data_IF_817320240739
#
_entry.id   IF_817320240739
#
_cell.length_a   1.000
_cell.length_b   1.000
_cell.length_c   1.000
_cell.angle_alpha   90.00
_cell.angle_beta   90.00
_cell.angle_gamma   90.00
#
_symmetry.space_group_name_H-M   'P 1'
#
loop_
_entity.id
_entity.type
_entity.pdbx_description
1 polymer ?
#
# COMPACT_ATOMS: atom_id res chain seq x y z
N UNK A 1 6.75 -13.65 -4.21
CA UNK A 1 6.85 -12.34 -3.41
C UNK A 1 5.13 -11.89 -3.09
N UNK A 2 5.19 -11.64 -1.99
CA UNK A 2 3.55 -11.13 -1.29
C UNK A 2 3.88 -9.56 -1.03
N UNK A 3 2.85 -8.93 -1.47
CA UNK A 3 2.46 -7.50 -1.30
C UNK A 3 1.21 -7.39 -0.67
N UNK A 4 1.69 -6.68 0.67
CA UNK A 4 0.13 -5.92 1.09
C UNK A 4 -0.40 -5.04 0.94
N UNK A 5 -1.89 -5.21 1.10
CA UNK A 5 -2.60 -4.23 0.51
C UNK A 5 -4.16 -3.44 1.66
N UNK A 6 -4.59 -2.57 1.36
CA UNK A 6 -5.75 -1.68 2.41
C UNK A 6 -7.00 -1.83 1.35
N UNK A 7 -6.73 -1.01 0.39
CA UNK A 7 -7.93 -0.67 -0.61
C UNK A 7 -8.31 -1.04 -1.54
N UNK A 8 -9.53 -1.48 -1.85
CA UNK A 8 -10.04 -1.90 -3.08
C UNK A 8 -9.71 -1.75 -4.60
N UNK A 9 -9.07 -0.12 -4.29
CA UNK A 9 -8.61 0.72 -5.58
C UNK A 9 -7.32 0.21 -5.58
N UNK A 10 -6.45 -0.73 -4.88
CA UNK A 10 -5.56 -1.74 -5.44
C UNK A 10 -5.90 -2.61 -7.00
N UNK A 11 -5.12 -2.09 -7.77
CA UNK A 11 -5.38 -2.75 -9.13
C UNK A 11 -4.87 -4.20 -9.53
N UNK A 12 -5.53 -5.25 -8.44
CA UNK A 12 -5.14 -6.52 -8.33
C UNK A 12 -4.22 -7.56 -9.35
N UNK A 13 -4.94 -6.72 -10.46
CA UNK A 13 -4.48 -7.64 -11.79
C UNK A 13 -3.41 -7.09 -12.49
N UNK A 14 -2.83 -6.47 -11.89
CA UNK A 14 -1.29 -5.39 -12.38
C UNK A 14 -0.46 -6.31 -11.83
N UNK A 15 -0.54 -6.32 -9.79
CA UNK A 15 0.23 -7.38 -9.21
C UNK A 15 -0.07 -9.25 -9.84
N UNK A 16 -0.91 -9.10 -9.37
CA UNK A 16 -1.11 -11.09 -10.37
C UNK A 16 -0.81 -11.59 -11.67
N UNK A 17 -0.87 -10.82 -12.81
CA UNK A 17 -0.01 -10.26 -13.95
C UNK A 17 1.28 -10.62 -13.77
N UNK A 18 2.34 -9.80 -12.77
CA UNK A 18 3.50 -9.77 -12.12
C UNK A 18 3.91 -10.97 -10.97
N UNK A 19 3.10 -12.09 -11.58
CA UNK A 19 3.45 -12.97 -10.09
C UNK A 19 3.18 -13.29 -9.02
N UNK A 20 2.89 -11.58 -8.38
CA UNK A 20 2.58 -11.53 -6.82
C UNK A 20 1.71 -11.99 -6.25
N UNK A 21 1.91 -12.54 -4.90
CA UNK A 21 0.62 -13.05 -4.24
C UNK A 21 0.07 -11.59 -3.40
N UNK A 22 -0.90 -10.99 -3.76
CA UNK A 22 -1.78 -10.09 -2.85
C UNK A 22 -2.27 -10.46 -1.49
N UNK A 23 -1.84 -10.10 -0.69
CA UNK A 23 -2.10 -9.96 0.84
C UNK A 23 -3.05 -8.78 1.43
N UNK A 24 -4.18 -8.86 1.51
CA UNK A 24 -5.10 -8.14 2.18
C UNK A 24 -5.03 -7.63 3.62
N UNK A 25 -4.60 -6.92 3.87
CA UNK A 25 -4.06 -6.33 5.60
C UNK A 25 -5.71 -5.92 6.19
N UNK A 26 -5.98 -7.06 7.30
CA UNK A 26 -7.37 -6.47 8.25
C UNK A 26 -6.70 -7.47 9.31
N UNK A 27 -5.81 -6.26 10.07
CA UNK A 27 -5.43 -6.59 11.59
C UNK A 27 -7.02 -6.82 12.36
N UNK A 28 -6.76 -7.50 13.25
CA UNK A 28 -8.38 -7.11 14.54
C UNK A 28 -7.77 -6.30 15.30
N UNK A 29 -9.25 -5.49 15.83
CA UNK A 29 -9.42 -4.35 16.27
C UNK A 29 -8.26 -3.55 17.48
N UNK A 30 -8.20 -4.84 18.28
CA UNK A 30 -7.63 -4.73 19.32
C UNK A 30 -6.06 -4.43 19.03
N UNK A 31 -5.69 -4.61 17.78
CA UNK A 31 -4.24 -4.32 17.63
C UNK A 31 -3.65 -2.68 17.60
N UNK A 32 -4.55 -2.22 17.64
CA UNK A 32 -4.38 -0.65 17.63
C UNK A 32 -3.25 -0.18 18.63
N UNK A 33 -3.26 -0.67 20.06
CA UNK A 33 -3.09 -0.05 20.73
C UNK A 33 -1.22 0.73 21.10
N UNK A 34 -0.80 -0.09 20.34
CA UNK A 34 0.53 0.30 20.10
C UNK A 34 0.86 0.79 19.01
N UNK A 35 0.63 1.43 18.02
CA UNK A 35 0.33 2.25 16.95
C UNK A 35 1.24 3.12 17.14
N UNK A 36 2.73 3.66 16.42
CA UNK A 36 2.96 4.53 16.52
C UNK A 36 2.62 5.92 15.22
N UNK A 37 1.32 6.13 16.06
CA UNK A 37 0.23 7.07 15.06
C UNK A 37 -0.82 7.51 16.20
N UNK A 38 -0.37 9.09 15.91
CA UNK A 38 -2.21 9.44 16.96
C UNK A 38 -3.41 8.69 17.12
N UNK A 39 -3.39 9.00 18.26
CA UNK A 39 -4.58 7.99 18.64
C UNK A 39 -6.35 8.50 17.90
N UNK A 40 -6.26 9.68 17.45
CA UNK A 40 -7.02 10.09 16.92
C UNK A 40 -7.40 9.58 15.64
N UNK A 41 -6.08 9.24 14.94
CA UNK A 41 -6.23 8.29 13.50
C UNK A 41 -7.27 6.98 13.75
N UNK A 42 -7.94 7.20 12.20
CA UNK A 42 -8.67 5.39 12.13
C UNK A 42 -8.15 4.39 12.93
N UNK A 43 -8.66 3.63 13.67
CA UNK A 43 -8.68 2.51 14.27
C UNK A 43 -8.33 1.22 13.26
N UNK A 44 -8.48 1.68 12.36
CA UNK A 44 -8.12 0.39 11.17
C UNK A 44 -6.56 0.45 10.98
N UNK A 45 -5.86 2.09 10.58
CA UNK A 45 -4.94 1.89 9.84
C UNK A 45 -3.82 2.01 11.15
N UNK A 46 -4.26 2.65 12.60
CA UNK A 46 -3.38 2.26 13.99
C UNK A 46 -3.55 0.63 13.27
N UNK A 47 -4.61 -0.13 13.39
CA UNK A 47 -3.82 -1.66 13.66
C UNK A 47 -3.16 -2.07 12.65
N UNK A 48 -3.28 -1.63 11.37
CA UNK A 48 -2.38 -2.21 10.14
C UNK A 48 -1.00 -1.35 10.34
N UNK A 49 -0.83 -0.23 10.82
CA UNK A 49 0.70 -0.10 11.91
C UNK A 49 1.40 -1.19 12.12
N UNK A 50 0.64 -1.37 13.46
CA UNK A 50 1.00 -2.08 14.75
C UNK A 50 1.22 -3.81 14.16
N UNK A 51 0.50 -4.13 13.08
CA UNK A 51 0.62 -5.56 12.26
C UNK A 51 1.80 -5.54 11.62
N UNK A 52 2.01 -4.49 10.48
CA UNK A 52 3.39 -3.81 10.11
C UNK A 52 4.81 -4.04 11.19
N UNK A 53 4.66 -3.13 12.22
CA UNK A 53 5.56 -3.52 13.10
C UNK A 53 6.22 -4.98 13.67
N UNK A 54 5.23 -5.70 13.88
CA UNK A 54 5.06 -6.88 14.51
C UNK A 54 5.73 -7.98 13.53
N UNK A 55 6.62 -7.18 11.97
CA UNK A 55 6.72 -8.34 11.28
C UNK A 55 5.89 -8.64 10.53
N UNK A 56 4.67 -8.26 9.78
CA UNK A 56 3.97 -9.25 8.69
C UNK A 56 4.46 -9.63 7.64
N UNK A 57 3.90 -10.35 7.32
CA UNK A 57 4.83 -11.75 6.35
C UNK A 57 4.80 -11.43 4.65
N UNK A 58 5.03 -9.80 4.24
CA UNK A 58 4.85 -8.94 3.15
C UNK A 58 6.48 -8.91 2.69
N UNK A 59 6.43 -8.64 1.21
CA UNK A 59 8.28 -8.33 1.10
C UNK A 59 7.75 -6.83 0.49
N UNK A 60 6.53 -6.25 0.34
CA UNK A 60 6.35 -4.51 -0.24
C UNK A 60 4.87 -4.47 -0.10
N UNK A 61 4.47 -3.02 0.08
CA UNK A 61 3.28 -2.88 1.13
C UNK A 61 2.66 -1.47 -0.15
N UNK A 62 1.29 -1.50 -0.82
CA UNK A 62 0.35 -0.60 -1.68
C UNK A 62 -0.67 -0.16 -0.97
N UNK A 63 -0.57 1.41 -0.93
CA UNK A 63 -1.24 2.30 -0.29
C UNK A 63 -2.11 3.07 -1.38
N UNK A 64 -3.19 3.43 -1.43
CA UNK A 64 -4.00 3.89 -2.14
C UNK A 64 -4.25 5.58 -1.40
N UNK A 65 -3.97 6.57 -2.31
CA UNK A 65 -4.30 8.09 -1.62
C UNK A 65 -5.93 8.44 -1.30
N UNK A 66 -6.71 7.48 -0.81
CA UNK A 66 -8.03 7.56 -0.93
C UNK A 66 -8.50 7.63 0.13
N UNK A 67 -7.97 8.24 1.71
CA UNK A 67 -8.15 8.98 2.59
C UNK A 67 -6.62 9.44 3.68
N UNK A 68 -7.11 10.75 4.26
CA UNK A 68 -6.13 10.98 4.82
C UNK A 68 -5.50 10.17 5.77
N UNK A 69 -5.83 9.16 6.18
CA UNK A 69 -5.39 8.00 7.08
C UNK A 69 -4.07 6.92 6.53
N UNK A 70 -4.85 6.79 4.64
CA UNK A 70 -3.65 5.92 4.35
C UNK A 70 -2.61 6.70 3.50
N UNK A 71 -2.54 8.03 3.42
CA UNK A 71 -1.19 9.29 3.37
C UNK A 71 -0.35 9.18 4.67
N UNK A 72 -0.89 9.45 6.00
CA UNK A 72 -0.09 9.10 7.20
C UNK A 72 0.30 7.81 7.18
N UNK A 73 -0.03 6.82 6.73
CA UNK A 73 0.48 5.37 6.62
C UNK A 73 1.41 4.92 6.24
N UNK A 74 1.43 5.84 4.89
CA UNK A 74 2.63 5.98 4.22
C UNK A 74 3.55 6.22 4.41
N UNK A 75 3.60 7.65 5.41
CA UNK A 75 4.60 8.47 5.92
C UNK A 75 4.99 7.22 7.09
N UNK A 76 4.20 7.17 7.59
CA UNK A 76 4.85 6.57 9.06
C UNK A 76 5.62 5.49 8.62
N UNK A 77 5.03 4.40 7.31
CA UNK A 77 5.82 3.09 7.21
C UNK A 77 7.16 3.29 6.30
N UNK A 78 7.30 4.75 5.69
CA UNK A 78 8.26 4.98 5.06
C UNK A 78 9.69 5.22 6.13
N UNK A 79 8.86 5.90 7.15
CA UNK A 79 10.08 6.55 8.21
C UNK A 79 10.39 5.32 9.49
N UNK A 80 9.63 4.40 9.69
CA UNK A 80 9.61 3.58 11.16
C UNK A 80 10.14 2.57 10.23
N UNK A 81 9.73 2.11 9.04
CA UNK A 81 9.72 1.22 8.08
C UNK A 81 10.46 0.93 6.81
N UNK A 82 11.51 1.31 6.78
CA UNK A 82 12.43 1.76 5.88
C UNK A 82 12.78 0.73 5.38
N UNK A 83 12.90 -0.25 5.66
CA UNK A 83 13.61 -1.66 5.04
C UNK A 83 12.20 -2.16 3.98
N UNK A 84 10.48 -1.56 4.44
CA UNK A 84 9.61 -2.05 4.05
C UNK A 84 9.12 -1.54 2.92
N UNK A 85 9.65 -2.02 1.02
CA UNK A 85 8.75 -1.05 0.15
C UNK A 85 7.60 -0.61 0.08
N UNK A 86 7.59 0.40 0.23
CA UNK A 86 5.81 1.09 0.09
C UNK A 86 5.72 2.34 -1.74
N UNK A 87 4.14 1.73 -1.86
CA UNK A 87 3.93 2.42 -2.61
C UNK A 87 2.49 3.21 -2.40
N UNK A 88 2.52 4.50 -2.92
CA UNK A 88 1.10 5.07 -2.71
C UNK A 88 0.47 5.19 -4.18
N UNK A 89 -0.40 4.82 -4.23
CA UNK A 89 -1.02 5.24 -5.80
C UNK A 89 -1.97 6.21 -5.68
N UNK A 90 -1.71 6.89 -6.40
CA UNK A 90 -2.64 8.39 -6.18
C UNK A 90 -4.49 7.62 -7.57
N UNK A 91 -5.24 8.58 -6.89
CA UNK A 91 -6.20 7.53 -7.61
C UNK A 91 -6.91 9.20 -7.31
N UNK A 92 -6.96 9.78 -9.39
CA UNK A 92 -8.05 11.19 -9.77
C UNK A 92 -8.89 11.62 -8.77
N UNK A 93 -9.30 12.26 -9.07
CA UNK A 93 -10.65 12.45 -8.06
C UNK A 93 -12.29 13.06 -9.07
N UNK A 94 -11.12 13.37 -10.42
CA UNK A 94 -11.85 13.48 -11.61
C UNK A 94 -12.18 12.40 -12.72
N UNK A 95 -12.53 12.50 -13.64
CA UNK A 95 -13.23 11.40 -14.62
C UNK A 95 -13.13 12.05 -15.79
N UNK A 96 -12.09 13.25 -16.01
CA UNK A 96 -11.41 13.63 -17.86
C UNK A 96 -10.60 12.95 -18.64
N UNK A 97 -10.48 12.76 -19.64
CA UNK A 97 -9.51 12.55 -20.60
C UNK A 97 -7.87 12.84 -19.71
N UNK A 98 -7.88 13.68 -18.81
CA UNK A 98 -6.46 14.31 -18.36
C UNK A 98 -6.31 13.14 -17.13
N UNK A 99 -7.54 13.10 -16.24
CA UNK A 99 -7.59 12.17 -15.41
C UNK A 99 -7.06 10.65 -15.90
N UNK A 100 -7.45 10.52 -17.05
CA UNK A 100 -7.21 8.82 -17.70
C UNK A 100 -6.01 8.94 -17.66
N UNK A 101 -5.32 9.83 -18.56
CA UNK A 101 -3.69 9.87 -18.84
C UNK A 101 -3.14 10.01 -17.88
N UNK A 102 -3.57 10.97 -16.27
CA UNK A 102 -2.73 10.55 -15.02
C UNK A 102 -2.82 9.09 -14.66
N UNK A 103 -3.87 8.75 -14.60
CA UNK A 103 -4.04 7.75 -13.86
C UNK A 103 -3.33 6.05 -14.31
N UNK A 104 -3.10 6.14 -16.17
CA UNK A 104 -2.49 5.31 -16.98
C UNK A 104 -1.14 5.17 -16.28
N UNK A 105 -0.52 6.81 -16.34
CA UNK A 105 1.07 6.80 -15.93
C UNK A 105 1.25 6.33 -14.42
N UNK A 106 0.30 6.17 -13.55
CA UNK A 106 0.18 5.97 -12.09
C UNK A 106 0.35 4.27 -11.74
N UNK A 107 -0.60 3.95 -12.98
CA UNK A 107 -0.19 2.36 -12.56
C UNK A 107 0.56 1.58 -13.74
N UNK A 108 1.11 2.63 -14.66
CA UNK A 108 2.78 2.12 -15.38
C UNK A 108 3.30 2.12 -14.35
N UNK A 109 3.43 3.08 -13.07
CA UNK A 109 4.38 3.32 -12.17
C UNK A 109 4.49 2.62 -11.15
N UNK A 110 3.59 1.99 -10.92
CA UNK A 110 3.17 0.82 -9.59
C UNK A 110 3.16 -0.70 -10.45
N UNK A 111 3.49 -0.62 -11.81
CA UNK A 111 3.69 -2.32 -12.38
C UNK A 111 5.38 -1.72 -12.12
N UNK A 112 5.47 -0.74 -12.97
CA UNK A 112 7.60 -0.69 -12.52
C UNK A 112 8.30 -1.26 -11.47
N UNK A 113 7.86 -0.30 -9.66
CA UNK A 113 7.67 -0.06 -8.78
C UNK A 113 7.51 -1.80 -7.78
N UNK A 114 6.41 -2.87 -8.80
CA UNK A 114 6.71 -4.58 -8.75
C UNK A 114 7.74 -5.17 -8.90
N UNK A 115 8.25 -4.90 -10.26
CA UNK A 115 9.26 -5.31 -10.89
C UNK A 115 10.22 -5.50 -10.15
N UNK A 116 10.58 -3.94 -9.58
CA UNK A 116 11.67 -3.76 -8.88
C UNK A 116 12.19 -4.18 -7.42
N UNK A 117 10.54 -4.49 -6.47
CA UNK A 117 10.37 -4.74 -5.56
C UNK A 117 11.17 -6.30 -6.03
N UNK A 118 10.53 -6.80 -6.82
CA UNK A 118 11.00 -8.66 -6.88
C UNK A 118 12.03 -8.96 -7.75
N UNK A 119 12.95 -7.50 -7.81
CA UNK A 119 14.65 -7.81 -8.33
C UNK A 119 14.62 -7.91 -9.37
N UNK A 120 13.90 -7.66 -10.10
CA UNK A 120 13.88 -7.56 -12.07
C UNK A 120 13.72 -9.22 -12.40
N UNK A 121 13.13 -10.25 -11.96
CA UNK A 121 12.74 -11.64 -11.72
C UNK A 121 11.61 -11.64 -12.89
N UNK A 122 10.50 -10.91 -12.74
CA UNK A 122 9.31 -10.96 -13.04
C UNK A 122 9.01 -10.33 -14.63
N UNK A 123 9.38 -11.58 -15.09
CA UNK A 123 9.00 -11.43 -16.74
C UNK A 123 8.25 -11.75 -17.04
#
# INVERSE_FOLDING_TARGET
>A
MKIGWCCTYVPLEILEARGVEPRRLLPPPHDKEDALLDPNLCPYIRAVMSHLERGASIDGLVLVNSCDGMRRLYDAVRHHLPSLPVFLLDVPRRTDGKAVEYFTGALEALSLWVEEVGGGKLR
#
